data_IF_001846402356
#
_entry.id   IF_001846402356
#
_cell.length_a   1.000
_cell.length_b   1.000
_cell.length_c   1.000
_cell.angle_alpha   90.00
_cell.angle_beta   90.00
_cell.angle_gamma   90.00
#
_symmetry.space_group_name_H-M   'P 1'
#
loop_
_entity.id
_entity.type
_entity.pdbx_description
1 polymer ?
#
# COMPACT_ATOMS: atom_id res chain seq x y z
N UNK A 1 -9.43 -4.84 10.43
CA UNK A 1 -10.05 -3.66 11.93
C UNK A 1 -9.61 -2.78 12.62
N UNK A 2 -10.28 -1.87 13.19
CA UNK A 2 -9.24 -0.96 14.09
C UNK A 2 -8.69 -1.27 14.51
N UNK A 3 -7.10 -0.56 14.78
CA UNK A 3 -6.30 -1.11 15.31
C UNK A 3 -4.89 -2.07 14.98
N UNK A 4 -5.71 -2.80 13.57
CA UNK A 4 -4.65 -3.36 12.75
C UNK A 4 -3.30 -2.45 12.54
N UNK A 5 -2.51 -3.04 11.98
CA UNK A 5 -1.20 -2.36 11.41
C UNK A 5 -1.34 -2.53 9.73
N UNK A 6 -0.89 -1.90 9.11
CA UNK A 6 -0.84 -1.34 7.91
C UNK A 6 0.85 -1.63 7.42
N UNK A 7 1.20 -2.57 6.41
CA UNK A 7 2.02 -2.41 5.56
C UNK A 7 2.27 -2.43 3.73
N UNK A 8 2.92 -2.27 3.85
CA UNK A 8 3.43 -2.21 1.99
C UNK A 8 3.30 -4.29 1.81
N UNK A 9 2.47 -4.43 1.03
CA UNK A 9 2.35 -5.56 -0.06
C UNK A 9 3.76 -5.90 -0.78
N UNK A 10 4.31 -5.04 -1.45
CA UNK A 10 5.59 -4.85 -2.51
C UNK A 10 4.68 -5.60 -3.95
N UNK A 11 3.14 -5.93 -3.95
CA UNK A 11 3.02 -6.32 -5.33
C UNK A 11 2.58 -5.63 -6.37
N UNK A 12 3.13 -4.08 -6.10
CA UNK A 12 3.54 -2.95 -7.23
C UNK A 12 4.54 -2.73 -7.84
N UNK A 13 5.90 -3.51 -7.47
CA UNK A 13 6.94 -3.49 -8.47
C UNK A 13 7.90 -2.74 -7.56
N UNK A 14 7.10 -1.38 -7.15
CA UNK A 14 8.12 0.21 -6.65
C UNK A 14 8.51 0.16 -5.17
N UNK A 15 7.99 -0.48 -4.53
CA UNK A 15 8.49 -0.48 -2.57
C UNK A 15 8.43 -1.73 -2.17
N UNK A 16 9.71 -2.08 -1.12
CA UNK A 16 9.53 -3.08 -0.52
C UNK A 16 8.29 -3.83 0.29
N UNK A 17 8.03 -5.10 0.29
CA UNK A 17 7.07 -5.88 1.09
C UNK A 17 7.48 -5.16 2.87
N UNK A 18 6.38 -5.64 3.81
CA UNK A 18 6.57 -5.44 4.83
C UNK A 18 7.03 -4.28 5.43
N UNK A 19 7.08 -2.99 4.79
CA UNK A 19 7.00 -1.56 5.75
C UNK A 19 5.99 -1.37 6.16
N UNK A 20 5.91 -0.74 7.41
CA UNK A 20 4.92 -0.40 8.21
C UNK A 20 4.72 1.12 7.87
N UNK A 21 3.28 1.19 7.37
CA UNK A 21 2.38 2.73 7.30
C UNK A 21 2.00 3.15 8.48
N UNK A 22 0.75 2.39 8.41
CA UNK A 22 0.18 3.32 9.31
C UNK A 22 -0.73 2.04 10.12
N UNK A 23 -1.62 2.53 11.35
CA UNK A 23 -2.78 2.36 11.98
C UNK A 23 -4.41 2.19 11.67
N UNK A 24 -4.90 1.37 11.42
CA UNK A 24 -6.83 1.55 10.83
C UNK A 24 -7.22 2.29 12.28
N UNK A 25 -7.40 3.30 11.87
CA UNK A 25 -8.53 4.10 12.51
C UNK A 25 -10.31 3.78 12.54
N UNK A 26 -10.19 3.67 11.40
CA UNK A 26 -12.20 3.28 10.72
C UNK A 26 -11.80 2.64 9.81
N UNK A 27 -13.03 1.61 9.61
CA UNK A 27 -13.25 0.79 8.15
C UNK A 27 -14.94 1.20 7.86
N UNK A 28 -14.96 1.42 6.53
CA UNK A 28 -16.23 1.46 5.67
C UNK A 28 -16.62 0.29 4.75
N UNK A 29 -17.66 0.00 5.27
CA UNK A 29 -18.32 -1.03 4.41
C UNK A 29 -19.71 -0.59 3.57
N UNK A 30 -20.33 -0.57 2.30
CA UNK A 30 -21.58 -0.65 2.71
C UNK A 30 -22.14 -1.76 1.98
N UNK A 31 -23.65 -2.47 2.03
CA UNK A 31 -23.96 -3.64 1.29
C UNK A 31 -24.13 -3.71 -0.12
N UNK A 32 -23.85 -2.46 -0.52
CA UNK A 32 -24.04 -2.27 -2.04
C UNK A 32 -22.55 -2.34 -2.75
N UNK A 33 -21.81 -2.02 -1.88
CA UNK A 33 -20.24 -2.05 -2.80
C UNK A 33 -19.45 -2.92 -2.60
N UNK A 34 -18.64 -3.18 -3.16
CA UNK A 34 -17.67 -4.33 -4.15
C UNK A 34 -16.37 -4.24 -3.03
N UNK A 35 -16.41 -3.04 -3.08
CA UNK A 35 -15.21 -2.60 -2.03
C UNK A 35 -15.74 -2.23 -0.54
N UNK A 36 -13.70 -2.56 0.25
CA UNK A 36 -14.17 -2.11 1.55
C UNK A 36 -13.12 -1.26 1.55
N UNK A 37 -13.21 0.17 2.82
CA UNK A 37 -12.59 1.17 2.83
C UNK A 37 -12.05 0.99 3.84
N UNK A 38 -10.40 1.49 4.07
CA UNK A 38 -10.13 1.82 5.45
C UNK A 38 -9.44 3.18 5.92
N UNK A 39 -9.91 3.81 6.45
CA UNK A 39 -8.95 5.22 7.24
C UNK A 39 -7.89 4.68 7.99
N UNK A 40 -6.74 5.08 7.55
CA UNK A 40 -5.58 4.61 8.32
C UNK A 40 -4.49 5.93 8.98
N UNK A 41 -3.97 5.98 9.95
CA UNK A 41 -3.36 6.92 10.33
C UNK A 41 -1.70 6.75 10.23
N UNK A 42 -1.00 7.20 9.89
CA UNK A 42 -0.02 7.30 9.54
C UNK A 42 0.77 7.16 11.28
N UNK A 43 1.81 6.14 11.45
CA UNK A 43 2.44 6.53 12.68
C UNK A 43 3.75 7.53 12.82
N UNK A 44 3.98 8.08 11.62
CA UNK A 44 4.95 9.32 11.15
C UNK A 44 4.34 10.41 11.60
N UNK A 45 5.10 11.48 12.10
CA UNK A 45 5.42 12.54 12.02
C UNK A 45 5.66 13.08 11.41
N UNK A 46 5.05 14.12 10.12
CA UNK A 46 6.28 14.30 9.12
C UNK A 46 6.40 15.92 9.20
N UNK A 47 6.22 16.33 10.34
CA UNK A 47 6.64 17.90 10.40
C UNK A 47 8.17 18.17 11.05
N UNK A 48 8.17 17.02 11.92
CA UNK A 48 9.46 16.45 12.43
C UNK A 48 10.34 15.11 12.01
N UNK A 49 10.71 15.17 10.87
CA UNK A 49 11.81 14.29 9.90
C UNK A 49 12.99 15.20 10.37
N UNK A 50 13.49 14.14 11.12
CA UNK A 50 15.21 14.56 10.61
C UNK A 50 16.68 14.04 9.76
N UNK A 51 15.62 12.17 9.60
CA UNK A 51 16.73 11.50 9.38
C UNK A 51 15.52 10.55 8.13
N UNK A 52 16.18 10.32 7.20
CA UNK A 52 15.95 9.36 6.46
C UNK A 52 15.83 8.12 5.73
N UNK A 53 15.56 7.00 5.43
CA UNK A 53 16.43 5.75 4.41
C UNK A 53 15.62 5.89 3.37
N UNK A 54 16.43 5.97 2.18
CA UNK A 54 16.31 5.78 0.95
C UNK A 54 16.06 4.24 0.73
N UNK A 55 15.50 3.06 0.65
CA UNK A 55 15.48 2.02 0.39
C UNK A 55 15.61 1.83 -1.40
N UNK A 56 16.73 1.16 -1.75
CA UNK A 56 16.37 0.62 -3.07
C UNK A 56 16.52 -0.30 -3.64
N UNK A 57 17.49 -0.95 -2.74
CA UNK A 57 17.93 -2.58 -3.08
C UNK A 57 16.80 -3.67 -2.68
N UNK A 58 15.75 -3.82 -3.23
CA UNK A 58 15.02 -4.77 -2.96
C UNK A 58 14.68 -5.46 -4.23
N UNK A 59 13.38 -6.61 -3.97
CA UNK A 59 13.53 -7.57 -4.98
C UNK A 59 12.05 -6.56 -5.78
N UNK A 60 11.80 -6.18 -6.94
CA UNK A 60 10.41 -6.05 -7.26
C UNK A 60 10.14 -7.39 -7.39
N UNK A 61 8.39 -7.13 -7.42
CA UNK A 61 7.11 -8.15 -8.09
C UNK A 61 7.49 -7.90 -9.28
N UNK A 62 7.74 -9.05 -10.42
CA UNK A 62 7.45 -8.74 -11.83
C UNK A 62 5.16 -8.44 -11.86
N UNK A 63 5.48 -7.70 -12.45
CA UNK A 63 4.33 -6.93 -12.55
C UNK A 63 3.71 -6.81 -14.20
N UNK A 64 4.62 -7.69 -15.10
CA UNK A 64 4.55 -7.50 -16.57
C UNK A 64 2.88 -8.63 -16.86
N UNK A 65 2.64 -8.71 -16.09
CA UNK A 65 1.74 -9.81 -16.19
C UNK A 65 0.16 -9.59 -16.50
N UNK A 66 0.02 -8.07 -15.63
CA UNK A 66 -1.02 -6.82 -15.91
C UNK A 66 -0.96 -6.01 -17.24
N UNK A 67 0.57 -5.45 -17.33
CA UNK A 67 0.69 -5.07 -18.69
C UNK A 67 0.33 -5.90 -19.97
N UNK A 68 0.07 -7.10 -19.80
CA UNK A 68 -0.20 -7.79 -21.21
C UNK A 68 -1.65 -7.49 -21.33
N UNK A 69 -2.34 -6.71 -21.11
CA UNK A 69 -4.20 -6.59 -21.28
C UNK A 69 -4.22 -5.27 -21.70
N UNK A 70 -3.60 -4.57 -21.75
CA UNK A 70 -4.03 -2.98 -22.75
C UNK A 70 -3.65 -3.01 -23.78
N UNK A 71 -2.71 -4.02 -24.50
CA UNK A 71 -2.35 -4.58 -26.11
C UNK A 71 -3.02 -5.87 -26.94
N UNK A 72 -4.30 -5.60 -26.00
CA UNK A 72 -5.57 -7.07 -26.51
C UNK A 72 -6.64 -5.90 -27.04
N UNK A 73 -6.66 -5.00 -27.65
CA UNK A 73 -7.93 -4.65 -28.15
C UNK A 73 -7.53 -3.62 -29.40
N UNK A 74 -8.28 -3.92 -30.39
CA UNK A 74 -8.99 -3.16 -31.38
C UNK A 74 -10.39 -2.33 -30.94
#
# INVERSE_FOLDING_TARGET
>A
REGDLVLTSGLGGNFPADTVIGQVTSTRQFEFELNQEAEVRSLINFDTLEFVLVVTSFEPVDISVFENEDAQTP
#
